data_IF_908727614738
#
_entry.id   IF_908727614738
#
_cell.length_a   1.000
_cell.length_b   1.000
_cell.length_c   1.000
_cell.angle_alpha   90.00
_cell.angle_beta   90.00
_cell.angle_gamma   90.00
#
_symmetry.space_group_name_H-M   'P 1'
#
loop_
_entity.id
_entity.type
_entity.pdbx_description
1 polymer ?
#
# COMPACT_ATOMS: atom_id res chain seq x y z
N UNK A 1 2.85 9.90 -1.68
CA UNK A 1 3.99 10.06 -2.82
C UNK A 1 4.28 11.02 -3.86
N UNK A 2 5.18 11.99 -4.02
CA UNK A 2 5.61 12.04 -5.42
C UNK A 2 5.51 11.39 -6.19
N UNK A 3 5.21 12.04 -7.61
CA UNK A 3 5.33 11.22 -9.12
C UNK A 3 6.45 12.50 -9.53
N UNK A 4 7.30 11.63 -10.22
CA UNK A 4 8.24 12.08 -11.15
C UNK A 4 8.09 11.99 -12.53
N UNK A 5 6.78 11.11 -13.24
CA UNK A 5 6.51 11.14 -14.64
C UNK A 5 5.01 11.66 -14.49
N UNK A 6 4.74 12.17 -15.33
CA UNK A 6 3.24 12.91 -15.47
C UNK A 6 2.39 11.48 -15.45
N UNK A 7 2.64 10.62 -16.75
CA UNK A 7 2.15 9.03 -16.74
C UNK A 7 1.94 8.28 -15.61
N UNK A 8 2.61 8.41 -13.80
CA UNK A 8 2.41 8.05 -13.28
C UNK A 8 1.30 8.49 -11.88
N UNK A 9 0.88 9.70 -12.51
CA UNK A 9 -0.32 10.13 -11.88
C UNK A 9 -1.16 9.59 -11.79
N UNK A 10 -2.12 9.83 -10.77
CA UNK A 10 -3.80 8.87 -11.02
C UNK A 10 -4.52 10.15 -10.96
N UNK A 11 -5.31 8.93 -12.34
CA UNK A 11 -6.49 9.85 -12.79
C UNK A 11 -7.58 9.61 -12.40
N UNK A 12 -7.88 8.79 -11.46
CA UNK A 12 -8.98 8.66 -10.98
C UNK A 12 -8.54 8.39 -9.03
N UNK A 13 -9.72 9.11 -8.30
CA UNK A 13 -9.12 8.40 -6.61
C UNK A 13 -9.23 7.51 -6.07
N UNK A 14 -7.70 6.55 -5.35
CA UNK A 14 -7.29 5.66 -5.29
C UNK A 14 -8.49 4.88 -4.63
N UNK A 15 -9.35 5.38 -3.95
CA UNK A 15 -10.67 4.71 -2.79
C UNK A 15 -11.36 4.11 -4.16
N UNK A 16 -11.83 4.83 -5.22
CA UNK A 16 -12.86 4.68 -6.33
C UNK A 16 -12.37 3.73 -7.05
N UNK A 17 -10.94 3.20 -7.22
CA UNK A 17 -10.27 2.32 -7.66
C UNK A 17 -10.47 0.97 -7.09
N UNK A 18 -10.07 1.41 -5.89
CA UNK A 18 -9.76 0.10 -5.04
C UNK A 18 -11.55 -0.47 -5.52
N UNK A 19 -12.49 0.37 -4.76
CA UNK A 19 -13.87 -0.26 -4.90
C UNK A 19 -14.23 -1.17 -6.10
N UNK A 20 -13.86 -0.57 -7.57
CA UNK A 20 -14.07 -1.09 -8.56
C UNK A 20 -13.71 -2.40 -8.74
N UNK A 21 -12.17 -2.37 -8.46
CA UNK A 21 -11.44 -3.61 -7.94
C UNK A 21 -12.14 -4.49 -7.04
N UNK A 22 -12.60 -4.73 -5.83
CA UNK A 22 -13.48 -5.31 -5.48
C UNK A 22 -14.53 -5.80 -5.72
N UNK A 23 -14.98 -5.00 -6.80
CA UNK A 23 -16.76 -5.38 -7.72
C UNK A 23 -16.54 -6.02 -8.50
N UNK A 24 -15.05 -6.81 -9.20
CA UNK A 24 -14.47 -7.60 -10.05
C UNK A 24 -15.33 -8.88 -9.52
N UNK A 25 -15.39 -9.62 -10.31
CA UNK A 25 -15.16 -11.59 -10.02
C UNK A 25 -13.72 -11.82 -10.22
N UNK A 26 -13.60 -12.91 -8.97
CA UNK A 26 -12.46 -13.67 -8.66
C UNK A 26 -12.27 -12.93 -7.32
N UNK A 27 -10.48 -13.54 -7.00
CA UNK A 27 -10.13 -13.10 -6.21
C UNK A 27 -8.69 -11.70 -6.64
N UNK A 28 -9.21 -10.95 -5.82
CA UNK A 28 -8.32 -9.82 -6.05
C UNK A 28 -6.83 -10.04 -5.21
N UNK A 29 -5.64 -10.19 -5.84
CA UNK A 29 -4.35 -10.29 -4.89
C UNK A 29 -3.54 -9.01 -4.79
N UNK A 30 -3.68 -9.11 -3.21
CA UNK A 30 -3.15 -7.74 -2.53
C UNK A 30 -1.70 -7.79 -1.85
N UNK A 31 -0.68 -8.09 -2.76
CA UNK A 31 1.07 -8.55 -1.61
C UNK A 31 0.88 -7.60 -0.89
N UNK A 32 1.50 -7.89 0.33
CA UNK A 32 1.89 -6.85 1.34
C UNK A 32 3.02 -6.08 1.11
N UNK A 33 2.87 -4.76 1.30
CA UNK A 33 4.00 -3.46 1.14
C UNK A 33 3.75 -2.74 2.33
N UNK A 34 5.26 -2.48 3.06
CA UNK A 34 5.66 -1.38 4.13
C UNK A 34 6.44 -0.47 3.86
N UNK A 35 6.79 -0.16 2.66
CA UNK A 35 7.68 0.85 2.00
C UNK A 35 7.42 0.70 0.74
N UNK A 36 8.11 2.09 0.26
CA UNK A 36 7.85 2.61 -0.86
C UNK A 36 8.69 1.48 -2.42
N UNK A 37 9.48 1.05 -1.72
CA UNK A 37 9.95 -0.18 -2.52
C UNK A 37 9.17 -1.20 -2.80
N UNK A 38 8.66 -1.53 -1.70
CA UNK A 38 7.86 -2.34 -2.00
C UNK A 38 6.98 -2.54 -2.98
N UNK A 39 5.71 -1.72 -2.67
CA UNK A 39 4.72 -1.17 -2.89
C UNK A 39 4.97 -0.97 -4.95
N UNK A 40 6.33 -0.46 -5.40
CA UNK A 40 7.11 -0.09 -6.76
C UNK A 40 6.96 -1.27 -7.30
N UNK A 41 7.48 -2.40 -6.72
CA UNK A 41 8.22 -3.86 -6.88
C UNK A 41 6.57 -4.66 -7.16
N UNK A 42 6.04 -4.57 -6.09
CA UNK A 42 4.57 -4.76 -6.16
C UNK A 42 3.80 -4.59 -7.56
N UNK A 43 3.76 -2.94 -8.40
CA UNK A 43 3.17 -2.40 -9.10
C UNK A 43 4.14 -3.04 -10.45
N UNK A 44 5.27 -3.04 -10.44
CA UNK A 44 5.88 -3.61 -11.58
C UNK A 44 5.57 -5.16 -11.98
N UNK A 45 5.01 -5.97 -11.00
CA UNK A 45 4.70 -7.48 -10.93
C UNK A 45 3.42 -7.20 -11.37
N UNK A 46 2.49 -6.06 -11.37
CA UNK A 46 1.35 -6.22 -12.13
C UNK A 46 0.47 -6.33 -11.23
N UNK A 47 0.41 -6.34 -9.92
CA UNK A 47 -0.95 -5.81 -9.03
C UNK A 47 -1.25 -4.81 -9.14
N UNK A 48 -2.42 -4.72 -8.81
CA UNK A 48 -3.58 -3.18 -9.00
C UNK A 48 -3.77 -3.02 -7.70
N UNK A 49 -3.45 -3.73 -6.59
CA UNK A 49 -4.49 -3.35 -4.98
C UNK A 49 -2.82 -4.00 -4.29
N UNK A 50 -2.35 -2.75 -2.87
CA UNK A 50 -1.27 -3.60 -1.88
C UNK A 50 -2.29 -3.57 -0.74
N UNK A 51 -1.48 -4.41 0.17
CA UNK A 51 -1.86 -4.63 1.51
C UNK A 51 -0.64 -3.58 2.52
N UNK A 52 -0.97 -2.92 3.78
CA UNK A 52 0.09 -2.10 4.32
C UNK A 52 -0.31 -3.08 5.52
N UNK A 53 0.66 -3.74 5.72
CA UNK A 53 0.98 -4.86 6.89
C UNK A 53 1.12 -4.16 8.29
N UNK A 54 -0.10 -4.21 8.98
CA UNK A 54 -0.07 -3.99 10.45
C UNK A 54 1.33 -4.84 11.30
N UNK A 55 1.43 -5.86 10.80
CA UNK A 55 2.43 -6.75 11.75
C UNK A 55 4.03 -5.94 11.12
N UNK A 56 3.93 -6.08 9.82
CA UNK A 56 4.96 -5.87 8.59
C UNK A 56 5.75 -4.27 9.00
N UNK A 57 4.76 -3.66 9.60
CA UNK A 57 4.86 -2.12 10.16
C UNK A 57 5.83 -1.90 11.13
N UNK A 58 5.54 -2.94 11.98
CA UNK A 58 5.84 -3.10 13.33
C UNK A 58 7.00 -3.39 13.62
N UNK A 59 7.33 -4.90 12.87
CA UNK A 59 8.51 -5.64 12.50
C UNK A 59 10.03 -4.67 11.72
N UNK A 60 9.05 -3.94 11.17
CA UNK A 60 10.15 -2.70 10.67
C UNK A 60 10.75 -1.88 11.54
N UNK A 61 10.47 -1.56 12.72
CA UNK A 61 10.56 -0.73 13.70
C UNK A 61 11.19 -1.31 14.73
N UNK A 62 11.18 -2.46 14.56
CA UNK A 62 11.99 -3.57 15.80
C UNK A 62 10.71 -3.88 16.89
N UNK A 63 9.52 -3.98 16.58
CA UNK A 63 8.41 -4.09 17.62
C UNK A 63 7.48 -5.25 17.29
N UNK A 64 7.30 -5.71 18.79
CA UNK A 64 6.09 -6.60 18.43
C UNK A 64 4.59 -6.26 17.75
N UNK A 65 3.64 -7.19 17.09
CA UNK A 65 2.67 -7.06 16.84
C UNK A 65 1.47 -6.47 17.60
N UNK A 66 1.23 -5.63 18.75
CA UNK A 66 0.48 -5.13 19.42
C UNK A 66 -0.49 -4.47 19.69
N UNK A 67 -0.14 -3.74 18.36
CA UNK A 67 -1.15 -2.36 18.59
C UNK A 67 -0.50 -1.17 19.08
N UNK A 68 0.46 -1.24 19.09
CA UNK A 68 1.42 -0.22 19.67
C UNK A 68 1.89 0.93 19.09
N UNK A 69 1.68 0.86 17.80
CA UNK A 69 1.98 1.89 16.38
C UNK A 69 1.15 2.90 16.76
N UNK A 70 1.71 4.05 16.61
CA UNK A 70 0.34 5.58 16.85
C UNK A 70 -0.14 5.54 14.87
N UNK A 71 -1.50 6.78 14.97
CA UNK A 71 -2.03 6.80 14.42
C UNK A 71 -0.50 7.90 13.16
N UNK A 72 -0.07 8.38 13.29
CA UNK A 72 0.80 9.45 13.06
C UNK A 72 2.02 7.98 12.06
N UNK A 73 2.39 7.14 12.68
CA UNK A 73 3.60 6.64 12.31
C UNK A 73 2.87 5.98 10.97
N UNK A 74 1.61 5.32 11.45
CA UNK A 74 0.97 4.50 10.30
C UNK A 74 0.86 5.22 8.81
N UNK A 75 0.16 6.46 9.29
CA UNK A 75 0.47 7.76 8.17
C UNK A 75 1.40 8.16 7.53
N UNK A 76 2.71 7.81 7.80
CA UNK A 76 4.00 7.94 7.38
C UNK A 76 4.17 6.77 6.58
N UNK A 77 3.74 5.57 6.89
CA UNK A 77 3.75 4.28 6.02
C UNK A 77 2.89 4.36 4.78
N UNK A 78 2.09 5.04 5.28
CA UNK A 78 1.13 5.39 4.06
C UNK A 78 1.53 5.73 2.93
N UNK A 79 2.31 7.20 3.47
CA UNK A 79 3.01 8.32 2.28
C UNK A 79 3.61 7.44 1.22
N UNK A 80 4.72 7.06 2.34
CA UNK A 80 5.56 5.83 1.33
C UNK A 80 5.04 5.16 0.55
N UNK A 81 3.99 4.00 0.70
CA UNK A 81 3.31 2.89 -0.21
C UNK A 81 2.43 3.63 -1.12
#
# INVERSE_FOLDING_TARGET
MPYLVDADLPREPAGQRFRQLLARPGILGMPGTHNGLAALQAKAAGFEAVYLSGAAMSASMGLPDLGIITVDEVCFFIRQV
#
